data_IF_798926482047
#
_entry.id   IF_798926482047
#
_cell.length_a   1.000
_cell.length_b   1.000
_cell.length_c   1.000
_cell.angle_alpha   90.00
_cell.angle_beta   90.00
_cell.angle_gamma   90.00
#
_symmetry.space_group_name_H-M   'P 1'
#
loop_
_entity.id
_entity.type
_entity.pdbx_description
1 polymer ?
#
# COMPACT_ATOMS: atom_id res chain seq x y z
N UNK A 1 13.96 59.01 64.87
CA UNK A 1 13.74 57.76 64.15
C UNK A 1 12.84 57.54 63.47
N UNK A 2 12.66 56.49 62.36
CA UNK A 2 11.95 57.00 61.09
C UNK A 2 10.48 56.31 61.39
N UNK A 3 8.73 57.22 61.03
CA UNK A 3 7.54 56.71 60.73
C UNK A 3 8.05 55.75 59.58
N UNK A 4 6.87 54.60 59.38
CA UNK A 4 6.67 54.26 58.42
C UNK A 4 5.21 53.78 58.20
N UNK A 5 4.63 53.89 57.88
CA UNK A 5 2.98 53.67 57.70
C UNK A 5 2.55 52.40 56.61
N UNK A 6 1.43 52.08 56.86
CA UNK A 6 0.63 50.47 55.83
C UNK A 6 0.83 50.97 54.48
N UNK A 7 0.39 49.87 54.16
CA UNK A 7 -0.39 49.78 52.83
C UNK A 7 -0.40 47.80 52.55
N UNK A 8 -1.40 46.88 52.60
CA UNK A 8 -2.61 46.92 51.70
C UNK A 8 -1.77 46.59 50.19
N UNK A 9 -1.52 45.47 50.26
CA UNK A 9 -1.16 44.86 49.06
C UNK A 9 -2.15 43.24 48.45
N UNK A 10 -3.03 43.84 48.09
CA UNK A 10 -3.35 42.66 47.14
C UNK A 10 -2.41 43.16 45.52
N UNK A 11 -2.12 42.12 44.97
CA UNK A 11 -2.71 41.67 43.75
C UNK A 11 -3.08 40.44 43.15
N UNK A 12 -3.66 40.08 41.87
CA UNK A 12 -3.40 38.93 41.40
C UNK A 12 -4.26 37.44 41.07
N UNK A 13 -5.50 37.75 40.66
CA UNK A 13 -6.10 36.51 40.41
C UNK A 13 -5.09 36.02 38.95
N UNK A 14 -4.60 34.83 39.12
CA UNK A 14 -4.56 34.15 38.47
C UNK A 14 -5.76 33.56 37.18
N UNK A 15 -5.74 34.40 36.14
CA UNK A 15 -6.12 33.65 35.02
C UNK A 15 -6.13 32.46 35.29
N UNK A 16 -6.98 31.65 35.04
CA UNK A 16 -6.76 29.70 34.85
C UNK A 16 -6.71 29.69 33.16
N UNK A 17 -5.67 29.17 32.61
CA UNK A 17 -6.07 28.55 31.35
C UNK A 17 -7.07 28.33 31.38
N UNK A 18 -7.71 28.13 30.21
CA UNK A 18 -8.75 27.87 29.29
C UNK A 18 -8.45 26.03 29.51
N UNK A 19 -8.73 25.04 30.42
CA UNK A 19 -8.67 23.82 30.26
C UNK A 19 -9.21 23.35 28.79
N UNK A 20 -8.31 22.99 27.96
CA UNK A 20 -8.91 22.16 26.87
C UNK A 20 -9.02 21.15 26.83
N UNK A 21 -10.81 21.40 26.76
CA UNK A 21 -11.58 19.78 27.36
C UNK A 21 -10.91 19.10 26.10
N UNK A 22 -10.27 17.50 26.15
CA UNK A 22 -10.57 16.78 25.31
C UNK A 22 -11.73 16.98 24.39
N UNK A 23 -11.46 17.20 22.76
CA UNK A 23 -12.62 17.24 22.37
C UNK A 23 -13.30 15.42 22.26
N UNK A 24 -14.49 15.64 22.09
CA UNK A 24 -15.18 14.63 22.14
C UNK A 24 -15.02 12.96 21.44
N UNK A 25 -14.16 11.90 22.01
CA UNK A 25 -13.70 11.18 21.50
C UNK A 25 -14.68 10.22 20.25
N UNK A 26 -14.28 10.44 19.06
CA UNK A 26 -14.39 9.39 17.77
C UNK A 26 -13.63 8.33 18.89
N UNK A 27 -14.40 7.15 18.90
CA UNK A 27 -13.95 6.07 18.81
C UNK A 27 -12.34 5.26 18.37
N UNK A 28 -11.81 5.71 19.22
CA UNK A 28 -9.99 5.07 18.18
C UNK A 28 -9.94 4.01 19.22
N UNK A 29 -10.69 2.83 18.24
CA UNK A 29 -9.81 1.65 17.99
C UNK A 29 -8.24 2.00 17.02
N UNK A 30 -7.73 2.07 18.00
CA UNK A 30 -6.33 2.77 17.51
C UNK A 30 -5.94 1.92 15.81
N UNK A 31 -5.46 2.82 14.98
CA UNK A 31 -4.71 1.87 14.03
C UNK A 31 -3.39 0.82 14.31
N UNK A 32 -2.93 1.00 15.49
CA UNK A 32 -1.88 -0.09 16.40
C UNK A 32 -2.25 -1.18 16.61
N UNK A 33 -3.99 -1.41 16.55
CA UNK A 33 -4.55 -3.12 16.56
C UNK A 33 -4.34 -3.79 15.88
N UNK A 34 -4.93 -3.04 14.32
CA UNK A 34 -5.05 -3.24 12.90
C UNK A 34 -3.85 -3.87 11.99
N UNK A 35 -2.87 -3.46 12.47
CA UNK A 35 -1.56 -4.29 11.57
C UNK A 35 -1.26 -5.32 12.07
N UNK A 36 -2.20 -6.01 12.89
CA UNK A 36 -1.69 -7.33 12.85
C UNK A 36 -0.60 -7.69 12.12
N UNK A 37 -1.52 -8.34 10.85
CA UNK A 37 -0.57 -9.08 9.91
C UNK A 37 0.41 -8.33 9.22
N UNK A 38 1.76 -8.42 9.00
CA UNK A 38 2.54 -7.82 8.28
C UNK A 38 2.65 -7.60 7.15
N UNK A 39 1.55 -8.16 6.18
CA UNK A 39 1.32 -8.81 4.65
C UNK A 39 0.20 -7.59 4.46
N UNK A 40 -0.36 -7.01 5.29
CA UNK A 40 -1.13 -5.49 5.73
C UNK A 40 -0.21 -4.24 5.36
N UNK A 41 1.24 -4.37 5.62
CA UNK A 41 1.95 -3.26 6.08
C UNK A 41 2.41 -3.05 4.83
N UNK A 42 1.78 -3.32 3.37
CA UNK A 42 2.62 -2.77 2.44
C UNK A 42 1.43 -2.15 0.96
N UNK A 43 1.58 -0.78 1.08
CA UNK A 43 0.95 0.29 -0.16
C UNK A 43 1.53 -0.04 -1.30
N UNK A 44 1.86 -1.46 -1.93
CA UNK A 44 2.27 -1.54 -3.43
C UNK A 44 1.27 -0.62 -4.39
N UNK A 45 2.23 -0.73 -5.64
CA UNK A 45 1.52 0.08 -6.77
C UNK A 45 0.12 -0.39 -7.06
N UNK A 46 -0.91 0.28 -8.34
CA UNK A 46 -1.96 -0.57 -8.76
C UNK A 46 -1.86 -1.99 -9.17
N UNK A 47 -0.73 -1.97 -10.05
CA UNK A 47 0.10 -2.96 -10.89
C UNK A 47 0.96 -3.21 -10.34
N UNK A 48 1.86 -4.90 -10.32
CA UNK A 48 2.80 -5.30 -10.59
C UNK A 48 4.09 -4.77 -11.43
N UNK A 49 4.95 -3.79 -11.37
CA UNK A 49 6.00 -3.69 -12.12
C UNK A 49 7.63 -3.59 -11.96
N UNK A 50 7.73 -4.40 -12.50
CA UNK A 50 9.53 -4.73 -12.78
C UNK A 50 10.59 -3.36 -12.58
N UNK A 51 11.25 -3.84 -11.96
CA UNK A 51 12.84 -2.28 -11.72
C UNK A 51 13.18 -2.62 -13.46
N UNK A 52 14.21 -1.49 -13.93
CA UNK A 52 15.24 -1.18 -14.86
C UNK A 52 15.94 -2.42 -14.93
N UNK A 53 16.68 -2.81 -14.02
CA UNK A 53 17.42 -4.12 -14.15
C UNK A 53 16.91 -5.47 -13.99
N UNK A 54 15.59 -6.06 -13.40
CA UNK A 54 14.50 -7.15 -14.03
C UNK A 54 14.26 -7.16 -15.49
N UNK A 55 13.75 -5.50 -16.57
CA UNK A 55 13.36 -5.59 -17.44
C UNK A 55 14.61 -6.02 -18.68
N UNK A 56 15.72 -5.62 -17.99
CA UNK A 56 17.11 -6.10 -18.88
C UNK A 56 17.37 -7.53 -18.45
N UNK A 57 17.15 -8.19 -17.34
CA UNK A 57 17.47 -9.38 -17.27
C UNK A 57 16.15 -10.35 -17.84
N UNK A 58 14.99 -9.67 -18.24
CA UNK A 58 13.80 -10.35 -18.88
C UNK A 58 14.15 -10.24 -20.42
N UNK A 59 15.03 -9.50 -21.07
CA UNK A 59 15.14 -9.39 -22.21
C UNK A 59 16.17 -10.09 -23.00
N UNK A 60 16.84 -11.06 -22.63
CA UNK A 60 17.43 -12.24 -23.15
C UNK A 60 16.70 -13.55 -22.73
N UNK A 61 15.25 -13.50 -23.18
CA UNK A 61 14.16 -14.77 -22.80
C UNK A 61 15.26 -16.11 -22.61
N UNK A 62 15.22 -16.63 -21.51
CA UNK A 62 15.61 -17.72 -20.96
C UNK A 62 14.85 -18.98 -20.24
N UNK A 63 13.95 -19.41 -21.11
CA UNK A 63 12.79 -20.66 -20.48
C UNK A 63 12.63 -21.71 -19.76
N UNK A 64 14.60 -21.60 -19.25
CA UNK A 64 15.51 -22.71 -19.16
C UNK A 64 15.24 -23.17 -17.49
N UNK A 65 15.50 -24.52 -16.66
CA UNK A 65 15.17 -24.91 -15.57
C UNK A 65 15.92 -23.85 -14.86
N UNK A 66 16.87 -23.43 -14.52
CA UNK A 66 17.94 -22.92 -13.69
C UNK A 66 18.82 -21.97 -14.05
N UNK A 67 18.49 -20.83 -14.28
CA UNK A 67 19.43 -19.41 -14.44
C UNK A 67 18.63 -18.12 -13.72
N UNK A 68 19.23 -17.55 -13.36
CA UNK A 68 18.75 -16.12 -12.85
C UNK A 68 17.50 -14.95 -13.61
N UNK A 69 18.24 -15.08 -15.25
CA UNK A 69 17.26 -14.64 -16.25
C UNK A 69 16.49 -15.47 -16.57
N UNK A 70 16.00 -16.77 -15.89
CA UNK A 70 15.03 -17.68 -16.29
C UNK A 70 13.50 -16.69 -15.34
N UNK A 71 13.66 -16.47 -14.28
CA UNK A 71 13.02 -15.85 -13.33
C UNK A 71 12.57 -14.41 -13.69
N UNK A 72 13.62 -13.37 -14.34
CA UNK A 72 13.01 -12.57 -14.95
C UNK A 72 11.88 -12.31 -16.24
N UNK A 73 12.43 -13.69 -16.58
CA UNK A 73 11.67 -13.95 -17.84
C UNK A 73 9.60 -14.23 -17.45
N UNK A 74 10.12 -14.91 -16.24
CA UNK A 74 8.95 -15.41 -15.99
C UNK A 74 7.87 -14.21 -15.27
N UNK A 75 8.44 -13.83 -14.75
CA UNK A 75 8.16 -11.74 -13.63
C UNK A 75 7.26 -10.98 -14.95
N UNK A 76 8.23 -11.25 -16.22
CA UNK A 76 7.94 -10.34 -17.11
C UNK A 76 6.40 -10.79 -17.96
N UNK A 77 6.67 -12.09 -18.23
CA UNK A 77 5.38 -13.31 -18.93
C UNK A 77 4.35 -12.67 -17.98
N UNK A 78 4.17 -12.77 -16.40
CA UNK A 78 3.46 -12.51 -15.80
C UNK A 78 2.45 -11.18 -15.54
N UNK A 79 3.37 -10.37 -15.86
CA UNK A 79 3.28 -8.63 -15.69
C UNK A 79 2.49 -7.99 -17.34
N UNK A 80 3.09 -9.32 -18.16
CA UNK A 80 3.49 -8.40 -19.82
C UNK A 80 2.11 -9.32 -20.08
N UNK A 81 1.46 -8.21 -21.44
CA UNK A 81 0.46 -9.11 -22.61
C UNK A 81 1.04 -10.41 -22.91
N UNK A 82 0.09 -11.22 -23.51
CA UNK A 82 0.01 -12.65 -23.28
C UNK A 82 0.72 -13.05 -24.43
N UNK A 83 2.22 -13.29 -24.50
CA UNK A 83 3.60 -12.96 -25.63
C UNK A 83 2.87 -14.98 -25.90
N UNK A 84 3.04 -14.99 -27.46
CA UNK A 84 3.27 -16.98 -27.74
C UNK A 84 4.19 -17.29 -26.93
N UNK A 85 4.04 -17.96 -25.87
CA UNK A 85 5.12 -18.84 -25.67
C UNK A 85 5.28 -20.47 -26.35
N UNK A 86 6.25 -20.44 -26.41
CA UNK A 86 6.78 -22.38 -27.31
C UNK A 86 5.68 -23.26 -26.30
N UNK A 87 5.09 -23.90 -27.47
CA UNK A 87 4.37 -24.91 -26.73
C UNK A 87 5.05 -26.30 -26.39
N UNK A 88 4.90 -26.47 -24.74
CA UNK A 88 6.00 -27.22 -23.91
C UNK A 88 5.46 -28.40 -24.36
N UNK A 89 5.69 -29.21 -25.29
CA UNK A 89 4.89 -30.50 -25.54
C UNK A 89 5.80 -32.20 -25.50
N UNK A 90 6.53 -31.68 -24.38
CA UNK A 90 7.06 -32.81 -23.98
C UNK A 90 6.97 -33.33 -22.61
N UNK A 91 7.32 -34.97 -22.47
CA UNK A 91 6.69 -35.60 -21.33
C UNK A 91 6.89 -35.53 -19.70
N UNK A 92 7.65 -34.23 -19.64
CA UNK A 92 7.88 -34.11 -18.74
C UNK A 92 6.99 -32.98 -18.35
N UNK A 93 6.96 -31.67 -19.00
CA UNK A 93 5.86 -30.64 -18.63
C UNK A 93 4.49 -31.44 -18.31
N UNK A 94 4.13 -32.64 -19.37
CA UNK A 94 2.71 -33.11 -19.33
C UNK A 94 2.52 -33.41 -17.82
N UNK A 95 3.93 -34.19 -17.16
CA UNK A 95 3.97 -34.73 -16.28
C UNK A 95 3.52 -34.20 -15.04
N UNK A 96 4.11 -32.41 -15.61
CA UNK A 96 4.07 -31.71 -14.44
C UNK A 96 2.64 -30.76 -14.09
N UNK A 97 2.03 -31.25 -15.63
CA UNK A 97 0.80 -30.54 -15.49
C UNK A 97 -0.51 -31.12 -14.67
N UNK A 98 -0.04 -32.69 -15.00
CA UNK A 98 -0.99 -33.49 -14.33
C UNK A 98 -0.92 -33.35 -12.96
N UNK A 99 0.67 -33.49 -12.49
CA UNK A 99 0.56 -33.35 -10.96
C UNK A 99 -0.39 -31.78 -10.90
N UNK A 100 -0.10 -30.79 -10.88
CA UNK A 100 -0.43 -29.42 -10.75
C UNK A 100 -2.23 -29.58 -10.89
N UNK A 101 -2.78 -30.08 -11.46
CA UNK A 101 -4.40 -30.38 -12.04
C UNK A 101 -4.47 -31.17 -10.38
N UNK A 102 -3.81 -32.18 -10.13
CA UNK A 102 -4.46 -33.17 -9.29
C UNK A 102 -4.12 -32.06 -7.99
N UNK A 103 -3.01 -31.30 -7.48
CA UNK A 103 -2.95 -30.72 -6.71
C UNK A 103 -4.23 -29.43 -6.80
N UNK A 104 -4.72 -28.88 -7.78
CA UNK A 104 -5.71 -28.01 -8.29
C UNK A 104 -6.51 -28.22 -8.96
N UNK A 105 -7.86 -28.44 -8.82
CA UNK A 105 -8.33 -29.28 -9.71
C UNK A 105 -9.74 -28.05 -10.55
N UNK A 106 -9.37 -27.04 -9.73
CA UNK A 106 -10.06 -25.78 -10.49
C UNK A 106 -9.70 -25.22 -10.90
N UNK A 107 -8.21 -25.55 -11.82
CA UNK A 107 -7.75 -24.91 -12.77
C UNK A 107 -7.34 -26.24 -13.75
N UNK A 108 -8.17 -27.15 -13.89
CA UNK A 108 -7.91 -28.34 -14.67
C UNK A 108 -8.27 -27.90 -16.51
N UNK A 109 -8.90 -27.00 -16.15
CA UNK A 109 -9.27 -25.84 -18.20
C UNK A 109 -8.07 -25.26 -18.49
N UNK A 110 -6.92 -25.13 -17.56
CA UNK A 110 -5.99 -24.37 -18.19
C UNK A 110 -5.17 -25.18 -19.00
N UNK A 111 -5.01 -24.64 -20.12
CA UNK A 111 -4.12 -25.76 -21.01
C UNK A 111 -2.74 -25.59 -20.19
N UNK A 112 -2.11 -27.29 -20.49
CA UNK A 112 -0.74 -27.98 -20.32
C UNK A 112 0.20 -26.58 -19.73
N UNK A 113 0.48 -26.42 -21.61
CA UNK A 113 1.77 -25.29 -21.12
C UNK A 113 1.40 -24.29 -20.26
N UNK A 114 0.45 -23.68 -20.25
CA UNK A 114 0.11 -22.45 -19.76
C UNK A 114 0.03 -22.83 -18.36
N UNK A 115 -0.18 -23.93 -17.01
CA UNK A 115 -0.07 -24.08 -16.15
C UNK A 115 1.02 -24.20 -15.53
N UNK A 116 1.59 -25.04 -16.66
CA UNK A 116 3.44 -25.15 -16.06
C UNK A 116 3.87 -23.60 -15.92
N UNK A 117 3.58 -22.47 -17.04
CA UNK A 117 4.60 -21.55 -17.04
C UNK A 117 3.97 -20.44 -16.02
N UNK A 118 2.60 -20.43 -15.14
CA UNK A 118 1.94 -20.13 -14.60
C UNK A 118 2.69 -20.45 -12.88
N UNK A 119 2.71 -21.89 -12.54
CA UNK A 119 3.25 -21.93 -11.81
C UNK A 119 4.83 -21.79 -11.62
N UNK A 120 5.51 -21.96 -12.71
CA UNK A 120 7.32 -21.20 -12.76
C UNK A 120 7.07 -19.55 -12.74
N UNK A 121 5.79 -18.98 -12.47
CA UNK A 121 5.65 -17.27 -12.38
C UNK A 121 5.19 -17.20 -11.00
N UNK A 122 4.93 -18.04 -10.64
CA UNK A 122 4.36 -18.38 -8.90
C UNK A 122 6.25 -19.07 -7.88
N UNK A 123 6.90 -19.68 -8.72
CA UNK A 123 8.18 -19.77 -8.25
C UNK A 123 9.39 -18.81 -8.47
N UNK A 124 9.26 -18.31 -9.66
CA UNK A 124 9.98 -16.85 -9.72
C UNK A 124 9.14 -15.36 -8.54
N UNK A 125 8.76 -15.64 -8.40
CA UNK A 125 7.78 -14.49 -6.70
C UNK A 125 8.52 -15.01 -6.21
N UNK A 126 8.27 -15.98 -5.80
CA UNK A 126 9.22 -16.83 -4.43
C UNK A 126 10.19 -16.54 -4.60
N UNK A 127 11.08 -17.07 -5.36
CA UNK A 127 12.27 -16.80 -5.49
C UNK A 127 12.69 -15.40 -5.31
N UNK A 128 12.44 -14.34 -5.93
CA UNK A 128 12.28 -12.91 -5.66
C UNK A 128 11.99 -12.21 -4.14
N UNK A 129 11.29 -13.06 -3.26
CA UNK A 129 10.58 -12.94 -2.10
C UNK A 129 8.83 -12.36 -2.12
N UNK A 130 8.19 -12.41 -2.94
CA UNK A 130 7.24 -12.25 -3.39
C UNK A 130 5.97 -13.61 -2.93
N UNK A 131 5.12 -13.19 -2.94
CA UNK A 131 4.23 -14.94 -2.71
C UNK A 131 2.50 -14.16 -3.28
N UNK A 132 1.99 -15.02 -3.59
CA UNK A 132 0.19 -14.51 -3.77
C UNK A 132 -0.69 -15.54 -2.94
N UNK A 133 -1.60 -14.58 -2.55
CA UNK A 133 -2.51 -15.40 -1.73
C UNK A 133 -3.52 -15.92 -2.57
N UNK A 134 -3.94 -17.21 -2.46
CA UNK A 134 -4.67 -17.56 -3.06
C UNK A 134 -3.70 -18.83 -4.03
N UNK A 135 -2.25 -18.70 -3.92
CA UNK A 135 -1.46 -19.56 -5.09
C UNK A 135 -1.63 -19.59 -6.19
N UNK A 136 -1.26 -20.59 -7.05
CA UNK A 136 -1.27 -20.88 -8.80
C UNK A 136 -2.78 -20.42 -9.35
N UNK A 137 -4.20 -20.99 -8.69
CA UNK A 137 -5.24 -20.63 -8.59
C UNK A 137 -5.42 -19.37 -9.43
N UNK A 138 -5.09 -18.65 -7.82
CA UNK A 138 -5.09 -16.83 -8.20
C UNK A 138 -4.66 -16.25 -9.23
N UNK A 139 -3.41 -16.63 -9.55
CA UNK A 139 -1.93 -16.42 -10.54
C UNK A 139 -3.33 -16.32 -11.80
N UNK A 140 -3.68 -17.46 -12.16
CA UNK A 140 -4.59 -17.92 -13.76
C UNK A 140 -5.81 -17.07 -13.53
N UNK A 141 -6.44 -17.05 -12.28
CA UNK A 141 -7.69 -15.87 -12.48
C UNK A 141 -7.60 -14.19 -12.48
N UNK A 142 -6.26 -13.95 -12.13
CA UNK A 142 -6.09 -12.71 -12.53
C UNK A 142 -5.53 -12.35 -13.58
N UNK A 143 -5.08 -13.57 -14.54
CA UNK A 143 -4.20 -13.10 -16.21
C UNK A 143 -5.28 -13.60 -16.76
N UNK A 144 -6.68 -13.97 -16.47
CA UNK A 144 -7.94 -13.96 -17.55
C UNK A 144 -9.05 -13.05 -16.80
N UNK A 145 -8.78 -12.55 -16.26
CA UNK A 145 -9.41 -11.52 -15.61
C UNK A 145 -8.19 -9.95 -16.37
N UNK A 146 -7.28 -10.00 -16.49
CA UNK A 146 -6.45 -8.68 -17.13
C UNK A 146 -6.33 -8.97 -18.43
N UNK A 147 -6.95 -10.41 -19.36
CA UNK A 147 -7.03 -10.44 -20.62
C UNK A 147 -8.90 -9.58 -20.79
N UNK A 148 -9.27 -10.43 -20.43
CA UNK A 148 -11.16 -9.91 -20.30
C UNK A 148 -11.27 -8.52 -19.74
N UNK A 149 -10.46 -7.55 -19.19
CA UNK A 149 -10.55 -6.11 -19.11
C UNK A 149 -9.84 -5.17 -19.60
N UNK A 150 -8.77 -5.99 -20.30
CA UNK A 150 -7.77 -5.08 -21.26
C UNK A 150 -7.36 -4.76 -20.43
N UNK A 151 -6.81 -4.68 -18.95
CA UNK A 151 -6.10 -4.20 -17.91
C UNK A 151 -4.09 -3.87 -18.05
N UNK A 152 -3.99 -3.12 -17.43
CA UNK A 152 -2.70 -2.60 -18.00
C UNK A 152 -1.36 -3.65 -17.30
N UNK A 153 -1.54 -4.54 -16.12
CA UNK A 153 -0.78 -5.28 -15.74
C UNK A 153 -1.70 -6.13 -14.80
N UNK A 154 -0.40 -6.99 -14.10
CA UNK A 154 -0.83 -8.12 -12.95
C UNK A 154 -1.49 -7.26 -11.55
N UNK A 155 -2.42 -7.71 -11.38
CA UNK A 155 -2.95 -6.98 -9.62
C UNK A 155 -1.92 -6.99 -8.78
N UNK A 156 -1.35 -6.01 -7.64
CA UNK A 156 -1.07 -6.31 -7.05
C UNK A 156 -1.18 -6.66 -5.27
N UNK A 157 -3.01 -6.54 -5.17
CA UNK A 157 -3.92 -7.06 -4.02
C UNK A 157 -3.88 -7.91 -3.57
N UNK A 158 -3.52 -9.27 -4.65
CA UNK A 158 -3.12 -10.21 -3.85
C UNK A 158 -1.47 -10.84 -3.74
N UNK A 159 -0.66 -10.33 -3.97
CA UNK A 159 0.42 -9.71 -3.51
C UNK A 159 0.62 -9.68 -2.37
N UNK A 160 1.40 -10.69 -1.57
CA UNK A 160 2.42 -10.65 -0.51
C UNK A 160 3.36 -10.56 -0.68
N UNK A 161 4.73 -9.29 0.08
CA UNK A 161 5.72 -9.33 0.70
C UNK A 161 6.45 -9.74 1.25
N UNK A 162 7.11 -10.83 1.17
CA UNK A 162 7.88 -11.75 2.40
C UNK A 162 9.16 -11.77 2.81
N UNK A 163 9.94 -11.12 1.39
CA UNK A 163 11.51 -10.71 1.36
C UNK A 163 11.56 -9.50 0.49
N UNK A 164 11.44 -8.38 1.47
CA UNK A 164 11.62 -7.16 0.97
C UNK A 164 12.87 -6.54 0.24
N UNK A 165 14.21 -7.06 0.87
CA UNK A 165 15.47 -6.75 0.64
C UNK A 165 15.51 -7.40 -0.52
N UNK A 166 15.01 -9.11 -1.30
CA UNK A 166 15.18 -9.36 -2.07
C UNK A 166 14.28 -8.65 -3.18
N UNK A 167 12.81 -8.65 -2.81
CA UNK A 167 11.78 -7.72 -3.77
C UNK A 167 12.40 -6.89 -4.75
N UNK A 168 12.40 -5.68 -3.79
CA UNK A 168 12.73 -4.65 -4.19
C UNK A 168 13.63 -4.25 -5.57
N UNK A 169 15.00 -5.56 -5.61
CA UNK A 169 15.25 -5.32 -6.61
C UNK A 169 14.96 -5.73 -7.85
N UNK A 170 13.96 -6.33 -7.83
CA UNK A 170 13.60 -7.17 -8.85
C UNK A 170 12.15 -6.28 -9.59
N UNK A 171 11.29 -5.86 -8.16
CA UNK A 171 10.04 -4.89 -8.66
C UNK A 171 9.99 -3.56 -7.83
N UNK A 172 9.37 -2.85 -8.07
CA UNK A 172 8.80 -1.71 -8.19
C UNK A 172 7.83 -1.81 -6.96
N UNK A 173 8.55 -2.04 -5.30
CA UNK A 173 7.87 -2.14 -4.20
C UNK A 173 7.42 -0.44 -4.19
N UNK A 174 6.18 -0.52 -3.20
CA UNK A 174 5.26 0.96 -2.89
C UNK A 174 5.99 1.42 -1.32
N UNK A 175 4.94 1.97 -0.58
CA UNK A 175 5.53 2.32 0.32
C UNK A 175 5.18 0.93 1.66
N UNK A 176 6.08 0.47 2.71
CA UNK A 176 5.63 0.19 3.40
C UNK A 176 5.59 0.58 4.65
N UNK A 177 4.33 0.24 5.44
CA UNK A 177 3.58 1.18 7.07
C UNK A 177 4.41 0.62 7.78
N UNK A 178 5.06 1.27 8.54
CA UNK A 178 6.00 0.97 9.89
C UNK A 178 4.23 0.67 11.08
N UNK A 179 4.86 -0.09 11.64
CA UNK A 179 4.05 -0.13 12.83
C UNK A 179 3.95 0.75 13.58
N UNK A 180 4.65 1.43 14.05
CA UNK A 180 5.31 2.74 14.98
C UNK A 180 5.02 3.91 14.31
N UNK A 181 5.31 3.81 12.57
CA UNK A 181 5.70 5.22 11.99
C UNK A 181 3.93 5.82 11.70
N UNK A 182 3.02 5.25 11.51
CA UNK A 182 1.87 6.05 11.80
C UNK A 182 1.42 7.26 12.56
N UNK A 183 2.67 6.89 14.02
CA UNK A 183 2.44 7.91 14.70
C UNK A 183 3.84 8.37 15.02
N UNK A 184 4.89 7.80 14.22
CA UNK A 184 6.32 8.76 14.46
C UNK A 184 6.96 9.06 13.93
N UNK A 185 6.54 9.18 12.27
CA UNK A 185 7.00 9.43 11.18
C UNK A 185 6.21 10.50 10.33
N UNK A 186 5.87 11.51 11.18
CA UNK A 186 5.06 12.34 11.09
C UNK A 186 5.70 13.31 10.07
N UNK A 187 5.09 13.58 8.90
CA UNK A 187 6.20 14.88 7.98
C UNK A 187 6.07 15.79 8.69
N UNK A 188 7.31 16.40 8.91
CA UNK A 188 7.78 17.28 9.47
C UNK A 188 7.58 19.02 9.23
N UNK A 189 7.19 18.65 7.91
CA UNK A 189 6.74 19.72 7.42
C UNK A 189 5.47 19.66 6.70
N UNK A 190 4.90 21.15 6.10
CA UNK A 190 3.61 20.88 4.91
C UNK A 190 3.92 20.11 3.58
N UNK A 191 5.16 20.98 3.41
CA UNK A 191 5.40 20.28 2.11
C UNK A 191 5.86 19.01 1.86
N UNK A 192 6.32 18.12 3.21
CA UNK A 192 6.22 16.68 2.77
C UNK A 192 5.18 16.25 3.34
N UNK A 193 4.26 16.27 3.82
CA UNK A 193 3.01 16.25 4.25
C UNK A 193 2.46 16.06 2.96
N UNK A 194 2.47 16.98 2.09
CA UNK A 194 1.80 17.49 0.29
C UNK A 194 2.60 15.94 0.28
N UNK A 195 3.62 15.80 0.11
CA UNK A 195 4.56 14.77 -1.32
C UNK A 195 4.07 13.28 -0.45
N UNK A 196 4.04 12.91 0.46
CA UNK A 196 3.75 11.75 1.43
C UNK A 196 2.70 11.58 0.88
N UNK A 197 1.19 12.29 0.82
CA UNK A 197 0.18 12.47 0.46
C UNK A 197 -0.26 12.19 -1.04
N UNK A 198 0.89 13.00 -2.00
CA UNK A 198 0.50 12.67 -2.88
C UNK A 198 1.44 11.46 -3.58
N UNK A 199 2.12 11.13 -2.84
CA UNK A 199 2.90 9.29 -3.47
C UNK A 199 1.41 8.10 -3.22
N UNK A 200 0.85 8.14 -1.75
CA UNK A 200 0.19 7.59 -1.28
C UNK A 200 -1.40 7.87 -2.05
N UNK A 201 -1.47 8.85 -2.78
CA UNK A 201 -2.69 8.95 -3.88
C UNK A 201 -2.02 8.01 -5.25
N UNK A 202 -1.00 8.26 -5.52
CA UNK A 202 -0.32 7.73 -6.57
C UNK A 202 -0.52 6.11 -6.38
N UNK A 203 -0.08 5.84 -5.61
CA UNK A 203 0.04 4.31 -5.54
C UNK A 203 -1.56 3.23 -5.47
N UNK A 204 -2.47 4.07 -4.99
CA UNK A 204 -3.92 3.84 -4.28
C UNK A 204 -4.94 4.27 -5.90
N UNK A 205 -4.58 5.47 -5.91
CA UNK A 205 -5.28 5.96 -7.21
C UNK A 205 -4.78 6.42 -8.57
N UNK A 206 -3.90 5.22 -8.92
CA UNK A 206 -3.57 5.70 -10.39
C UNK A 206 -4.69 6.10 -11.51
N UNK A 207 -4.81 7.88 -11.67
CA UNK A 207 -5.78 8.12 -13.15
C UNK A 207 -7.32 7.96 -12.69
N UNK A 208 -7.55 8.64 -11.61
CA UNK A 208 -8.93 9.34 -11.85
C UNK A 208 -9.62 8.20 -11.39
N UNK A 209 -9.75 6.82 -11.29
CA UNK A 209 -10.73 6.02 -11.33
C UNK A 209 -11.54 6.35 -10.02
N UNK A 210 -13.09 6.20 -10.31
CA UNK A 210 -14.00 6.32 -9.18
C UNK A 210 -14.13 4.94 -7.83
N UNK A 211 -13.05 5.50 -6.88
CA UNK A 211 -12.55 4.77 -6.25
C UNK A 211 -14.24 4.09 -5.32
N UNK A 212 -13.80 2.89 -4.56
CA UNK A 212 -15.23 2.39 -3.70
C UNK A 212 -15.04 3.14 -2.56
N UNK A 213 -15.99 3.11 -1.68
CA UNK A 213 -15.76 4.23 -0.52
C UNK A 213 -15.44 2.99 0.59
N UNK A 214 -14.97 3.56 1.65
CA UNK A 214 -14.87 2.44 3.03
C UNK A 214 -16.61 1.66 3.26
N UNK A 215 -17.72 2.46 3.15
CA UNK A 215 -18.42 2.12 3.59
C UNK A 215 -18.85 0.42 2.31
N UNK A 216 -18.74 0.95 0.82
CA UNK A 216 -18.78 0.48 0.01
C UNK A 216 -18.59 -1.13 -0.23
N UNK A 217 -16.76 -1.23 0.37
CA UNK A 217 -16.12 -2.34 0.79
C UNK A 217 -16.72 -2.74 1.73
N UNK A 218 -17.21 -1.80 3.34
CA UNK A 218 -17.94 -3.22 4.22
C UNK A 218 -18.98 -3.77 4.26
N UNK A 219 -19.95 -3.54 3.09
CA UNK A 219 -20.87 -4.40 2.71
C UNK A 219 -20.53 -5.49 1.16
N UNK A 220 -19.68 -5.17 1.02
CA UNK A 220 -19.13 -6.22 -0.03
C UNK A 220 -18.41 -7.31 1.19
N UNK A 221 -17.46 -7.18 1.72
CA UNK A 221 -17.06 -7.76 3.18
C UNK A 221 -17.68 -8.76 3.92
N UNK A 222 -18.70 -8.43 3.89
CA UNK A 222 -20.25 -8.97 4.67
C UNK A 222 -20.87 -9.88 3.61
N UNK A 223 -21.05 -9.61 2.61
CA UNK A 223 -21.87 -10.26 1.58
C UNK A 223 -21.17 -11.38 0.76
N UNK A 224 -19.67 -11.18 1.10
CA UNK A 224 -18.69 -12.06 0.07
C UNK A 224 -18.36 -13.48 0.86
N UNK A 225 -18.68 -14.64 0.83
CA UNK A 225 -18.20 -15.87 1.26
C UNK A 225 -16.61 -16.49 1.19
N UNK A 226 -16.54 -15.87 -0.28
CA UNK A 226 -14.92 -16.22 -0.68
C UNK A 226 -13.72 -15.65 0.24
N UNK A 227 -12.56 -16.32 0.64
CA UNK A 227 -12.02 -15.70 1.49
C UNK A 227 -10.70 -14.92 1.03
N UNK A 228 -10.47 -15.14 -0.68
CA UNK A 228 -9.62 -14.76 -0.93
C UNK A 228 -10.23 -13.20 -1.58
N UNK A 229 -11.40 -12.91 -1.93
CA UNK A 229 -12.33 -11.84 -2.15
C UNK A 229 -12.21 -10.81 -0.92
N UNK A 230 -12.30 -11.56 0.35
CA UNK A 230 -12.20 -10.82 1.47
C UNK A 230 -10.68 -10.35 1.93
N UNK A 231 -9.54 -11.25 1.24
CA UNK A 231 -8.37 -10.58 1.69
C UNK A 231 -8.27 -9.46 1.13
N UNK A 232 -8.54 -9.54 -0.11
CA UNK A 232 -8.22 -8.38 -1.33
C UNK A 232 -9.32 -7.30 -0.67
N UNK A 233 -10.42 -7.53 -0.39
CA UNK A 233 -11.16 -5.90 0.18
C UNK A 233 -10.94 -5.28 1.62
N UNK A 234 -9.89 -6.41 2.20
CA UNK A 234 -9.15 -5.92 3.46
C UNK A 234 -8.04 -5.29 3.11
N UNK A 235 -7.18 -5.75 2.25
CA UNK A 235 -6.19 -4.77 1.79
C UNK A 235 -6.68 -3.26 0.78
N UNK A 236 -7.66 -3.75 0.15
CA UNK A 236 -8.11 -2.31 -0.22
C UNK A 236 -8.82 -1.47 1.10
N UNK A 237 -9.32 -1.78 1.89
CA UNK A 237 -9.98 -1.08 2.86
C UNK A 237 -8.53 -0.32 3.76
N UNK A 238 -7.72 -0.81 3.80
CA UNK A 238 -6.35 -0.66 4.74
C UNK A 238 -5.46 0.50 3.90
N UNK A 239 -5.75 0.26 2.99
CA UNK A 239 -5.24 1.08 1.82
C UNK A 239 -5.56 2.70 1.63
N UNK A 240 -7.21 2.14 1.44
CA UNK A 240 -8.50 3.79 1.59
C UNK A 240 -8.67 4.32 2.96
N UNK A 241 -7.97 3.78 4.28
CA UNK A 241 -8.21 4.20 5.88
C UNK A 241 -6.43 4.88 5.71
N UNK A 242 -6.05 4.38 5.25
CA UNK A 242 -4.39 5.18 5.49
C UNK A 242 -4.74 6.12 4.27
N UNK A 243 -5.40 6.43 3.31
CA UNK A 243 -4.86 7.77 2.27
C UNK A 243 -5.88 8.55 3.23
N UNK A 244 -6.88 8.30 3.61
CA UNK A 244 -8.15 9.15 4.65
C UNK A 244 -7.31 9.54 5.68
N UNK A 245 -6.17 8.59 6.73
CA UNK A 245 -5.28 9.26 7.59
C UNK A 245 -4.70 10.29 7.18
N UNK A 246 -3.97 10.28 5.83
CA UNK A 246 -2.91 11.11 5.68
C UNK A 246 -3.37 12.33 4.62
N UNK A 247 -4.77 12.40 4.31
CA UNK A 247 -5.11 13.51 4.25
C UNK A 247 -6.01 14.50 4.98
N UNK A 248 -5.63 13.82 7.06
CA UNK A 248 -6.19 14.46 8.07
C UNK A 248 -5.39 15.10 8.52
N UNK A 249 -4.11 13.94 8.30
CA UNK A 249 -2.62 14.86 8.83
C UNK A 249 -2.29 16.29 8.00
N UNK A 250 -2.47 16.28 6.37
CA UNK A 250 -2.07 17.42 6.16
C UNK A 250 -3.06 18.39 6.03
N UNK A 251 -4.43 18.40 6.44
CA UNK A 251 -5.31 19.10 6.95
C UNK A 251 -5.00 19.77 7.84
N UNK A 252 -4.92 19.04 9.01
CA UNK A 252 -4.16 19.11 10.45
C UNK A 252 -2.61 20.42 10.19
N UNK A 253 -2.00 19.87 9.50
CA UNK A 253 -0.92 20.56 9.90
C UNK A 253 -1.26 22.32 8.67
N UNK A 254 -1.80 22.27 7.46
CA UNK A 254 -2.18 23.10 7.09
C UNK A 254 -2.84 24.15 7.79
N UNK A 255 -4.18 23.57 8.40
CA UNK A 255 -4.45 24.55 9.47
C UNK A 255 -3.72 25.00 10.57
N UNK A 256 -2.21 24.15 11.09
CA UNK A 256 -1.58 25.04 11.66
C UNK A 256 -0.18 25.78 11.25
N UNK A 257 -0.06 25.53 10.27
CA UNK A 257 0.51 27.11 8.96
C UNK A 257 0.07 28.30 9.06
N UNK A 258 -1.15 28.21 9.08
CA UNK A 258 -1.95 29.15 8.81
C UNK A 258 -2.20 30.07 9.90
N UNK A 259 -2.51 29.10 10.84
CA UNK A 259 -3.09 30.07 12.03
C UNK A 259 -1.51 30.28 12.55
N UNK A 260 -0.22 29.82 12.46
CA UNK A 260 1.00 30.71 12.75
C UNK A 260 1.04 31.63 11.86
N UNK A 261 1.19 32.04 10.52
CA UNK A 261 1.18 33.03 9.74
C UNK A 261 0.32 34.18 10.13
N UNK A 262 -1.20 34.04 10.87
CA UNK A 262 -2.07 34.62 11.14
C UNK A 262 -1.38 35.41 12.37
N UNK A 263 -0.85 34.25 13.39
CA UNK A 263 -0.30 35.22 14.45
C UNK A 263 0.70 35.94 14.10
N UNK A 264 1.47 35.64 13.56
CA UNK A 264 2.36 36.52 13.19
C UNK A 264 2.36 37.71 12.87
N UNK A 265 1.35 37.65 11.59
CA UNK A 265 0.36 39.14 11.28
C UNK A 265 0.25 39.68 12.40
N UNK A 266 -0.29 39.47 13.00
CA UNK A 266 -0.87 40.19 14.28
C UNK A 266 0.04 40.45 15.15
N UNK A 267 1.28 39.81 15.50
CA UNK A 267 2.32 40.27 16.06
C UNK A 267 3.06 41.58 15.46
N UNK A 268 3.35 41.42 14.57
CA UNK A 268 3.88 43.10 13.58
C UNK A 268 2.68 43.90 13.57
N UNK A 269 1.77 43.68 13.28
CA UNK A 269 0.54 45.28 13.66
C UNK A 269 0.60 45.49 15.02
N UNK A 270 0.90 44.62 15.85
CA UNK A 270 1.09 45.38 17.67
C UNK A 270 2.04 46.08 17.68
N UNK A 271 3.62 45.67 17.11
CA UNK A 271 4.70 46.04 17.01
C UNK A 271 4.51 47.75 15.84
N UNK A 272 4.33 47.45 15.21
CA UNK A 272 4.35 48.75 14.49
C UNK A 272 2.86 49.75 14.90
N UNK A 273 1.77 49.46 15.65
CA UNK A 273 0.86 50.43 16.10
C UNK A 273 1.91 51.37 17.74
N UNK A 274 2.73 50.35 18.21
CA UNK A 274 3.26 50.58 18.79
C UNK A 274 4.50 51.49 19.51
N UNK A 275 5.09 52.04 17.79
CA UNK A 275 6.08 52.72 17.36
C UNK A 275 5.42 53.97 16.96
#
# INVERSE_FOLDING_TARGET
MARYNKENVNPLRGTAAPEVKPSVGFGTMGAGERLKHEEHRWILPKYLTLTQEARRLASVPSYTEVMESSFASYLSFLIGPAMAFEQLDDQATISKAQKLYQKYPDVKDTGTTLIVHYSRCLDALHYIGLDIFGGLPKIIEERADMAKKHSAGFGTCSVIVRDYDRAHVYVELGLRLHPAALLHAYPSSLEEAVKFYHTILELINPGEQKQPTLQSIDEEMRATTDQHRHWVLERAKVRLRVKEEYRQVLIDMAMDANLSEVRDKNKKRKRQLAN
#
